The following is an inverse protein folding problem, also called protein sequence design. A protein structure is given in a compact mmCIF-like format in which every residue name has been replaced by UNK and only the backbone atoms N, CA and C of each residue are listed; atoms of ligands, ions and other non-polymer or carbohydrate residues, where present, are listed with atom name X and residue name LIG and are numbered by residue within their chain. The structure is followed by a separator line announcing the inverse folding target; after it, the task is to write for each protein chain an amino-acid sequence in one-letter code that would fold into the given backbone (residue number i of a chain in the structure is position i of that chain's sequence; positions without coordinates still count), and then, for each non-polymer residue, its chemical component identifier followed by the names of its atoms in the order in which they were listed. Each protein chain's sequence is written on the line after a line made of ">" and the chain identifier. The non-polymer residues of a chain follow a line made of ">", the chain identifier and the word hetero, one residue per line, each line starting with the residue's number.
data_IF_227207670127
#
_entry.id   IF_227207670127
#
_cell.length_a   1.000
_cell.length_b   1.000
_cell.length_c   1.000
_cell.angle_alpha   90.00
_cell.angle_beta   90.00
_cell.angle_gamma   90.00
#
_symmetry.space_group_name_H-M   'P 1'
#
loop_
_entity.id
_entity.type
_entity.pdbx_description
1 polymer ?
#
# COMPACT_ATOMS: atom_id res chain seq x y z
N UNK A 1 8.03 -22.23 5.66
CA UNK A 1 7.60 -21.43 5.13
C UNK A 1 7.36 -20.49 5.64
N UNK A 2 7.68 -18.80 5.76
CA UNK A 2 7.73 -18.32 6.51
C UNK A 2 5.96 -17.93 6.38
N UNK A 3 5.04 -17.73 6.97
CA UNK A 3 3.62 -17.16 7.32
C UNK A 3 3.53 -15.91 7.07
N UNK A 4 2.82 -15.63 5.78
CA UNK A 4 2.68 -14.14 5.34
C UNK A 4 1.24 -13.84 5.51
N UNK A 5 0.67 -14.30 6.21
CA UNK A 5 -0.47 -14.19 6.41
C UNK A 5 -0.96 -12.21 7.21
N UNK A 6 -0.75 -11.77 6.68
CA UNK A 6 -1.00 -9.89 6.99
C UNK A 6 -0.26 -9.30 7.54
N UNK A 7 -0.45 -7.56 7.80
CA UNK A 7 0.80 -7.51 8.63
C UNK A 7 1.55 -7.61 9.88
N UNK A 8 2.64 -7.89 10.15
CA UNK A 8 3.01 -8.37 11.00
C UNK A 8 3.67 -7.02 11.99
N UNK A 9 3.78 -6.53 13.13
CA UNK A 9 4.42 -5.35 13.85
C UNK A 9 5.78 -5.54 13.33
N UNK A 10 6.62 -4.35 12.53
CA UNK A 10 7.59 -4.57 12.01
C UNK A 10 7.90 -5.04 11.26
N UNK A 11 6.70 -5.86 10.11
CA UNK A 11 6.96 -5.61 8.93
C UNK A 11 6.85 -4.65 7.67
N UNK A 12 7.27 -4.34 6.81
CA UNK A 12 7.23 -3.33 5.84
C UNK A 12 5.48 -2.42 6.24
N UNK A 13 4.46 -3.26 5.69
CA UNK A 13 3.00 -2.94 5.95
C UNK A 13 2.72 -2.61 7.35
N UNK A 14 3.05 -3.18 7.81
CA UNK A 14 2.52 -2.59 9.90
C UNK A 14 3.34 -1.48 10.06
N UNK A 15 4.55 -1.25 9.51
CA UNK A 15 5.19 0.14 10.01
C UNK A 15 4.39 1.02 9.02
N UNK A 16 4.20 0.54 7.95
CA UNK A 16 3.02 1.83 6.80
C UNK A 16 1.45 1.76 7.19
N UNK A 17 0.98 1.28 8.10
CA UNK A 17 -0.05 1.18 9.34
C UNK A 17 0.02 1.83 10.23
N UNK A 18 0.89 1.51 10.85
CA UNK A 18 1.39 2.53 12.32
C UNK A 18 1.75 4.02 11.80
N UNK A 19 2.54 4.15 10.99
CA UNK A 19 2.58 5.47 10.49
C UNK A 19 1.50 6.53 9.64
N UNK A 20 0.36 5.93 9.28
CA UNK A 20 -1.08 6.13 8.57
C UNK A 20 -1.47 6.36 9.86
N UNK A 21 -1.76 5.53 10.91
CA UNK A 21 -2.39 6.24 12.38
C UNK A 21 -1.67 7.18 12.95
N UNK A 22 -0.34 7.27 13.27
CA UNK A 22 0.04 8.61 14.13
C UNK A 22 -0.04 9.45 12.95
N UNK A 23 0.49 9.80 12.00
CA UNK A 23 0.60 10.67 10.84
C UNK A 23 -0.34 10.99 9.85
N UNK A 24 -1.62 10.41 9.76
CA UNK A 24 -2.37 10.46 8.42
C UNK A 24 -1.92 11.78 7.62
N UNK A 25 -2.11 12.76 8.06
CA UNK A 25 -1.77 13.72 7.23
C UNK A 25 -0.11 14.18 6.51
N UNK A 26 0.69 13.71 7.26
CA UNK A 26 1.81 13.59 6.74
C UNK A 26 2.17 13.30 5.47
N UNK A 27 3.22 13.99 4.77
CA UNK A 27 3.65 13.60 3.39
C UNK A 27 4.18 12.22 3.12
N UNK A 28 3.50 11.51 2.30
CA UNK A 28 4.06 10.35 2.34
C UNK A 28 4.55 10.03 1.02
N UNK A 29 4.20 10.85 0.27
CA UNK A 29 4.62 10.56 -1.41
C UNK A 29 4.57 12.09 -1.96
N UNK A 30 6.06 12.61 -2.86
CA UNK A 30 5.84 13.56 -3.48
C UNK A 30 6.47 13.62 -5.12
N UNK A 31 5.81 13.85 -5.37
CA UNK A 31 5.59 13.56 -7.17
C UNK A 31 5.21 15.11 -8.26
N UNK A 32 5.75 14.83 -9.04
CA UNK A 32 5.48 16.11 -10.19
C UNK A 32 3.57 16.52 -9.86
N UNK A 33 2.79 15.57 -9.51
CA UNK A 33 1.54 15.58 -9.57
C UNK A 33 1.02 16.14 -7.89
N UNK A 34 1.55 16.39 -7.45
CA UNK A 34 1.59 16.93 -6.10
C UNK A 34 2.82 15.96 -4.77
N UNK A 35 1.94 16.64 -3.44
CA UNK A 35 2.14 15.62 -2.66
C UNK A 35 0.77 15.05 -1.94
N UNK A 36 1.24 13.60 -1.67
CA UNK A 36 0.37 12.67 -0.87
C UNK A 36 0.85 12.51 0.22
N UNK A 37 -0.62 12.41 1.05
CA UNK A 37 -0.53 12.14 2.79
C UNK A 37 -0.73 10.43 2.96
N UNK A 38 0.07 9.82 3.66
CA UNK A 38 -0.22 8.78 4.24
C UNK A 38 -1.56 8.41 4.43
N UNK A 39 -2.43 8.86 4.82
CA UNK A 39 -4.08 8.08 4.43
C UNK A 39 -4.42 8.41 3.43
N UNK A 40 -4.09 9.42 2.49
CA UNK A 40 -4.78 9.36 0.94
C UNK A 40 -3.60 8.39 -0.23
N UNK A 41 -2.46 7.94 0.39
CA UNK A 41 -1.65 6.91 -0.54
C UNK A 41 -2.35 5.30 0.20
N UNK A 42 -2.60 5.47 1.50
CA UNK A 42 -3.41 4.18 2.16
C UNK A 42 -4.55 3.41 1.56
N UNK A 43 -5.57 4.72 1.07
CA UNK A 43 -6.88 4.87 0.34
C UNK A 43 -6.67 4.29 -1.01
N UNK A 44 -5.62 4.98 -2.03
CA UNK A 44 -5.40 4.29 -3.45
C UNK A 44 -4.66 3.01 -3.35
N UNK A 45 -3.97 2.47 -2.28
CA UNK A 45 -3.22 1.04 -2.24
C UNK A 45 -4.87 0.25 -2.01
N UNK A 46 -5.24 0.70 -0.72
CA UNK A 46 -6.65 -0.20 -0.61
C UNK A 46 -7.33 -0.57 -1.71
N UNK A 47 -7.65 0.19 -2.54
CA UNK A 47 -8.49 0.45 -3.57
C UNK A 47 -7.84 -0.60 -4.59
N UNK A 48 -6.59 -0.34 -4.83
CA UNK A 48 -5.96 -1.37 -6.38
C UNK A 48 -5.65 -2.72 -5.46
N UNK A 49 -5.85 -2.68 -4.20
CA UNK A 49 -5.86 -4.51 -3.44
C UNK A 49 -7.09 -4.69 -4.02
N UNK A 50 -8.63 -4.21 -3.81
CA UNK A 50 -9.73 -4.56 -4.76
C UNK A 50 -9.92 -4.93 -5.65
N UNK A 51 -9.34 -3.93 -6.35
CA UNK A 51 -9.48 -3.88 -8.07
C UNK A 51 -8.67 -5.71 -8.54
N UNK A 52 -7.72 -6.00 -7.92
CA UNK A 52 -6.90 -6.46 -8.05
C UNK A 52 -7.36 -8.24 -7.32
N UNK A 53 -8.06 -8.20 -6.22
CA UNK A 53 -8.94 -9.24 -5.93
C UNK A 53 -10.03 -9.18 -6.63
N UNK A 54 -10.81 -8.48 -7.34
CA UNK A 54 -11.88 -8.65 -8.54
C UNK A 54 -10.97 -9.16 -9.25
N UNK A 55 -10.14 -8.81 -10.47
CA UNK A 55 -9.15 -9.62 -11.30
C UNK A 55 -8.98 -10.96 -10.86
N UNK A 56 -8.87 -11.37 -9.66
CA UNK A 56 -8.69 -12.86 -9.18
C UNK A 56 -7.15 -13.05 -8.82
N UNK A 57 -6.45 -11.97 -8.46
CA UNK A 57 -5.01 -11.83 -7.80
C UNK A 57 -5.52 -12.16 -5.88
N UNK A 58 -5.00 -12.85 -5.60
CA UNK A 58 -5.42 -13.87 -4.12
C UNK A 58 -3.69 -13.93 -3.52
N UNK A 59 -3.67 -14.14 -2.58
CA UNK A 59 -2.70 -14.86 -1.71
C UNK A 59 -1.70 -15.64 -2.67
N UNK A 60 -0.27 -15.43 -2.64
CA UNK A 60 0.23 -16.20 -3.91
C UNK A 60 0.45 -15.79 -4.94
N UNK A 61 -0.56 -14.95 -5.67
CA UNK A 61 -0.47 -14.67 -6.95
C UNK A 61 0.55 -14.15 -7.29
N UNK A 62 1.25 -13.96 -8.33
CA UNK A 62 2.39 -12.82 -9.00
C UNK A 62 1.35 -11.72 -10.29
N UNK A 63 1.71 -10.90 -9.36
CA UNK A 63 1.13 -9.50 -10.68
C UNK A 63 2.21 -8.43 -11.23
N UNK A 64 2.02 -8.23 -12.51
CA UNK A 64 2.99 -7.30 -13.07
C UNK A 64 2.07 -5.90 -12.38
N UNK A 65 3.15 -5.10 -11.79
CA UNK A 65 2.69 -3.20 -11.85
C UNK A 65 3.45 -2.55 -13.25
N UNK A 66 2.48 -2.12 -14.01
CA UNK A 66 3.45 -1.19 -14.89
C UNK A 66 2.77 0.02 -14.94
N UNK A 67 3.91 0.80 -13.78
CA UNK A 67 3.67 2.32 -13.86
C UNK A 67 4.84 3.34 -13.87
N UNK A 68 5.13 4.58 -14.33
CA UNK A 68 5.92 4.98 -14.58
C UNK A 68 5.98 5.61 -13.15
N UNK A 69 7.51 6.06 -12.41
CA UNK A 69 7.70 6.30 -11.51
C UNK A 69 7.17 7.91 -11.45
N UNK A 70 6.47 8.08 -10.52
CA UNK A 70 5.84 9.10 -9.61
C UNK A 70 6.27 9.96 -8.47
#
# INVERSE_FOLDING_TARGET
>A
MPDNSGPRPGSILGLFESTTTLQPQGPALLSDSGTLSYSNLAARASRAAYQFGMAGLGKGSIGGICLDRS
#
